data_IF_119018000313
#
_entry.id   IF_119018000313
#
_cell.length_a   1.000
_cell.length_b   1.000
_cell.length_c   1.000
_cell.angle_alpha   90.00
_cell.angle_beta   90.00
_cell.angle_gamma   90.00
#
_symmetry.space_group_name_H-M   'P 1'
#
loop_
_entity.id
_entity.type
_entity.pdbx_description
1 polymer ?
#
# COMPACT_ATOMS: atom_id res chain seq x y z
N UNK A 1 -74.17 15.79 -6.12
CA UNK A 1 -73.24 14.83 -5.53
C UNK A 1 -72.08 16.08 -4.94
N UNK A 2 -72.26 15.81 -3.73
CA UNK A 2 -71.17 16.98 -2.55
C UNK A 2 -69.87 16.91 -3.03
N UNK A 3 -68.96 17.26 -3.42
CA UNK A 3 -67.66 17.54 -3.04
C UNK A 3 -66.98 17.80 -1.51
N UNK A 4 -66.55 16.73 -0.69
CA UNK A 4 -65.99 17.04 0.76
C UNK A 4 -64.68 17.51 -0.30
N UNK A 5 -63.66 18.04 0.32
CA UNK A 5 -62.45 18.34 0.05
C UNK A 5 -61.95 18.58 1.43
N UNK A 6 -61.27 17.83 1.56
CA UNK A 6 -60.51 17.28 3.16
C UNK A 6 -59.64 18.40 2.84
N UNK A 7 -59.11 19.12 3.59
CA UNK A 7 -57.22 19.97 4.36
C UNK A 7 -56.98 18.70 5.20
N UNK A 8 -55.73 17.80 4.63
CA UNK A 8 -54.87 17.67 5.81
C UNK A 8 -54.00 18.70 5.65
N UNK A 9 -54.17 19.12 6.83
CA UNK A 9 -52.81 19.63 7.65
C UNK A 9 -52.00 18.44 8.51
N UNK A 10 -50.39 18.83 7.27
CA UNK A 10 -49.28 17.48 8.03
C UNK A 10 -48.64 18.36 9.03
N UNK A 11 -48.90 17.72 9.73
CA UNK A 11 -48.05 18.43 11.49
C UNK A 11 -46.75 17.96 11.09
N UNK A 12 -45.29 18.64 10.79
CA UNK A 12 -43.94 17.92 10.87
C UNK A 12 -43.91 18.32 12.73
N UNK A 13 -43.93 17.11 13.56
CA UNK A 13 -42.84 16.96 14.36
C UNK A 13 -41.58 16.62 14.38
N UNK A 14 -40.76 17.50 13.85
CA UNK A 14 -39.05 17.57 14.38
C UNK A 14 -39.25 16.80 15.87
N UNK A 15 -39.06 15.69 15.38
CA UNK A 15 -38.16 15.25 16.73
C UNK A 15 -36.86 15.26 16.78
N UNK A 16 -36.39 16.46 17.94
CA UNK A 16 -34.75 16.59 17.70
C UNK A 16 -34.78 15.53 18.92
N UNK A 17 -34.68 14.01 19.06
CA UNK A 17 -34.51 13.25 20.19
C UNK A 17 -33.37 12.45 19.68
N UNK A 18 -32.36 12.89 20.24
CA UNK A 18 -31.21 12.34 19.64
C UNK A 18 -29.61 12.28 18.99
N UNK A 19 -29.29 14.03 18.80
CA UNK A 19 -27.95 14.09 17.89
C UNK A 19 -27.30 13.19 19.36
N UNK A 20 -26.94 12.41 19.28
CA UNK A 20 -26.10 11.56 20.07
C UNK A 20 -24.68 12.05 20.04
N UNK A 21 -24.62 12.48 20.70
CA UNK A 21 -23.05 13.77 21.11
C UNK A 21 -22.09 12.54 21.56
N UNK A 22 -21.58 12.10 20.71
CA UNK A 22 -20.20 11.22 20.20
C UNK A 22 -19.03 12.08 21.51
N UNK A 23 -18.89 11.59 22.61
CA UNK A 23 -17.84 11.87 23.69
C UNK A 23 -16.31 11.87 22.47
N UNK A 24 -15.15 12.64 22.38
CA UNK A 24 -14.42 12.73 21.68
C UNK A 24 -13.71 11.56 22.04
N UNK A 25 -13.18 10.67 21.19
CA UNK A 25 -12.45 9.25 21.70
C UNK A 25 -11.47 9.46 22.67
N UNK A 26 -11.38 8.96 23.55
CA UNK A 26 -10.34 9.27 24.82
C UNK A 26 -8.56 9.07 23.71
N UNK A 27 -7.53 9.81 24.41
CA UNK A 27 -6.50 9.69 23.55
C UNK A 27 -6.19 8.07 23.49
N UNK A 28 -6.35 6.90 22.72
CA UNK A 28 -5.25 5.92 23.27
C UNK A 28 -4.25 5.99 23.16
N UNK A 29 -3.64 5.73 24.14
CA UNK A 29 -2.18 5.52 24.47
C UNK A 29 -1.72 4.79 23.56
N UNK A 30 -1.05 4.90 22.12
CA UNK A 30 -0.57 4.39 21.21
C UNK A 30 0.62 3.45 22.22
N UNK A 31 0.21 2.05 22.15
CA UNK A 31 1.17 1.23 22.83
C UNK A 31 2.11 0.94 21.91
N UNK A 32 3.40 0.24 21.85
CA UNK A 32 4.42 0.26 20.81
C UNK A 32 3.67 -1.54 20.73
N UNK A 33 4.04 -1.32 19.38
CA UNK A 33 3.75 -2.25 18.56
C UNK A 33 3.46 -3.71 19.60
N UNK A 34 2.31 -4.32 19.07
CA UNK A 34 2.46 -5.27 20.01
C UNK A 34 2.93 -6.64 19.87
N UNK A 35 3.38 -7.10 20.96
CA UNK A 35 4.33 -8.04 20.82
C UNK A 35 4.21 -9.69 20.34
N UNK A 36 2.95 -9.82 19.37
CA UNK A 36 2.54 -10.74 18.92
C UNK A 36 2.58 -10.84 17.47
N UNK A 37 2.56 -9.69 17.17
CA UNK A 37 2.83 -9.29 15.31
C UNK A 37 4.11 -10.07 14.66
N UNK A 38 3.81 -11.45 14.70
CA UNK A 38 4.87 -11.77 13.62
C UNK A 38 4.93 -11.45 12.32
N UNK A 39 5.46 -10.32 11.75
CA UNK A 39 5.46 -9.68 11.00
C UNK A 39 7.01 -10.63 9.94
N UNK A 40 6.65 -11.41 9.14
CA UNK A 40 7.98 -12.09 8.35
C UNK A 40 9.08 -10.50 7.82
N UNK A 41 10.05 -10.94 7.20
CA UNK A 41 10.92 -10.23 6.84
C UNK A 41 10.29 -9.74 4.87
N UNK A 42 9.61 -10.62 4.42
CA UNK A 42 9.20 -10.54 3.07
C UNK A 42 7.72 -9.81 3.40
N UNK A 43 7.34 -10.05 4.74
CA UNK A 43 5.59 -8.96 4.52
C UNK A 43 6.31 -7.41 4.69
N UNK A 44 7.61 -6.99 5.52
CA UNK A 44 7.80 -5.90 5.74
C UNK A 44 8.45 -5.29 4.34
N UNK A 45 9.12 -5.85 3.43
CA UNK A 45 9.45 -5.76 2.25
C UNK A 45 8.88 -5.68 1.58
N UNK A 46 7.36 -6.46 1.23
CA UNK A 46 6.27 -6.34 0.41
C UNK A 46 5.71 -4.81 0.65
N UNK A 47 5.30 -4.18 1.99
CA UNK A 47 4.76 -3.44 2.11
C UNK A 47 5.69 -1.83 2.30
N UNK A 48 7.02 -2.04 2.53
CA UNK A 48 7.74 -1.09 1.73
C UNK A 48 8.11 -0.74 0.31
N UNK A 49 8.59 -1.83 -0.36
CA UNK A 49 9.26 -1.53 -1.50
C UNK A 49 7.92 -2.16 -2.84
N UNK A 50 7.19 -2.82 -2.60
CA UNK A 50 5.95 -2.94 -3.78
C UNK A 50 5.72 -2.10 -4.26
N UNK A 51 4.95 -0.33 -3.32
CA UNK A 51 4.52 0.22 -4.24
C UNK A 51 5.66 1.63 -4.54
N UNK A 52 6.58 1.03 -4.98
CA UNK A 52 8.13 1.71 -5.46
C UNK A 52 8.07 1.00 -6.84
N UNK A 53 8.29 -0.08 -6.59
CA UNK A 53 8.44 -1.07 -7.57
C UNK A 53 6.78 -0.90 -8.81
N UNK A 54 6.00 -0.90 -8.10
CA UNK A 54 4.38 -1.02 -9.07
C UNK A 54 4.39 0.13 -9.70
N UNK A 55 4.84 1.59 -9.16
CA UNK A 55 5.10 2.60 -10.02
C UNK A 55 5.78 2.96 -10.90
N UNK A 56 7.41 2.07 -10.56
CA UNK A 56 8.10 2.11 -11.80
C UNK A 56 7.73 0.62 -12.61
N UNK A 57 6.94 -0.17 -12.73
CA UNK A 57 7.06 -1.28 -13.37
C UNK A 57 5.73 -0.68 -14.71
N UNK A 58 4.35 0.09 -13.68
CA UNK A 58 3.66 0.91 -14.37
C UNK A 58 4.14 2.07 -15.52
N UNK A 59 5.23 2.42 -15.71
CA UNK A 59 5.94 3.64 -16.13
C UNK A 59 6.50 2.93 -17.27
N UNK A 60 7.27 1.80 -16.64
CA UNK A 60 8.34 1.50 -18.04
C UNK A 60 7.10 0.50 -18.78
N UNK A 61 6.40 -0.08 -18.30
CA UNK A 61 4.96 -0.73 -19.55
C UNK A 61 4.00 0.50 -20.30
N UNK A 62 4.12 1.64 -19.86
CA UNK A 62 3.07 2.41 -20.26
C UNK A 62 1.64 2.70 -20.26
N UNK A 63 1.69 1.50 -18.77
CA UNK A 63 0.05 1.69 -18.35
C UNK A 63 -0.35 2.94 -17.37
N UNK A 64 -1.66 3.07 -17.41
CA UNK A 64 -1.81 4.33 -16.65
C UNK A 64 -1.34 3.97 -14.72
N UNK A 65 -1.67 4.81 -14.10
CA UNK A 65 -1.94 4.59 -12.96
C UNK A 65 -2.44 4.29 -12.40
N UNK A 66 -4.12 4.85 -12.84
CA UNK A 66 -5.26 4.40 -12.86
C UNK A 66 -5.68 2.84 -13.32
N UNK A 67 -4.51 2.30 -13.85
CA UNK A 67 -4.96 1.29 -14.81
C UNK A 67 -4.36 -0.33 -13.77
N UNK A 68 -5.41 -1.18 -13.42
CA UNK A 68 -4.81 -2.10 -12.87
C UNK A 68 -3.53 -3.12 -13.44
N UNK A 69 -2.36 -2.75 -12.95
CA UNK A 69 -1.12 -3.49 -13.72
C UNK A 69 -0.45 -4.31 -13.22
N UNK A 70 -0.63 -5.51 -13.26
CA UNK A 70 -0.21 -6.68 -11.81
C UNK A 70 1.12 -6.98 -12.79
N UNK A 71 2.25 -7.50 -11.66
CA UNK A 71 3.22 -7.90 -11.91
C UNK A 71 3.61 -9.06 -10.37
N UNK A 72 3.90 -10.10 -10.74
CA UNK A 72 4.88 -11.04 -9.39
C UNK A 72 6.17 -11.01 -9.05
N UNK A 73 6.39 -10.74 -7.76
CA UNK A 73 7.27 -11.21 -7.19
C UNK A 73 7.70 -12.73 -7.31
N UNK A 74 8.58 -12.77 -8.32
CA UNK A 74 9.23 -14.56 -8.48
C UNK A 74 9.90 -14.48 -7.03
N UNK A 75 11.36 -13.82 -7.44
CA UNK A 75 12.29 -14.42 -5.74
C UNK A 75 13.28 -12.70 -5.80
N UNK A 76 13.74 -13.28 -4.52
CA UNK A 76 14.87 -12.13 -4.22
C UNK A 76 16.20 -12.69 -4.76
N UNK A 77 16.43 -12.06 -5.28
CA UNK A 77 18.00 -12.49 -5.90
C UNK A 77 19.12 -12.18 -4.57
N UNK A 78 19.14 -11.08 -4.17
CA UNK A 78 19.96 -10.74 -3.12
C UNK A 78 19.59 -9.70 -2.15
N UNK A 79 20.21 -9.79 -0.96
CA UNK A 79 20.22 -8.27 0.01
C UNK A 79 21.63 -7.95 0.13
N UNK A 80 22.18 -6.89 -0.30
CA UNK A 80 23.12 -6.01 0.34
C UNK A 80 22.97 -4.95 1.69
N UNK A 81 23.78 -5.13 2.54
CA UNK A 81 23.65 -4.37 4.02
C UNK A 81 24.58 -3.42 3.26
N UNK A 82 24.19 -1.57 3.60
CA UNK A 82 25.25 -0.99 3.81
C UNK A 82 25.82 -0.57 4.69
N UNK A 83 26.78 0.19 4.25
CA UNK A 83 27.67 1.10 5.28
C UNK A 83 26.68 2.17 5.94
N UNK A 84 25.84 2.53 5.32
CA UNK A 84 24.95 4.18 5.41
C UNK A 84 24.09 3.95 6.23
N UNK A 85 23.62 2.80 7.04
CA UNK A 85 22.12 2.55 7.21
C UNK A 85 21.15 2.34 6.18
N UNK A 86 21.47 1.48 5.11
CA UNK A 86 20.40 1.17 4.01
C UNK A 86 20.68 0.19 4.02
N UNK A 87 19.69 -1.10 3.32
CA UNK A 87 20.03 -2.13 2.60
C UNK A 87 19.29 -1.91 1.16
N UNK A 88 19.88 -2.45 -0.28
CA UNK A 88 19.57 -2.80 -1.19
C UNK A 88 18.78 -4.21 -1.64
N UNK A 89 18.03 -4.38 -2.26
CA UNK A 89 17.26 -5.67 -2.14
C UNK A 89 17.71 -5.44 -3.80
N UNK A 90 17.58 -6.80 -4.42
CA UNK A 90 17.85 -7.22 -5.91
C UNK A 90 16.24 -8.21 -6.09
N UNK A 91 15.28 -8.01 -6.91
CA UNK A 91 14.47 -8.57 -6.74
C UNK A 91 14.03 -9.56 -8.53
N UNK A 92 13.78 -10.24 -8.79
CA UNK A 92 12.83 -10.26 -10.12
C UNK A 92 12.00 -10.53 -10.16
N UNK A 93 11.33 -10.13 -10.85
CA UNK A 93 9.46 -9.78 -11.06
C UNK A 93 9.01 -10.24 -12.24
N UNK A 94 7.73 -10.72 -12.27
CA UNK A 94 7.29 -11.11 -13.50
C UNK A 94 6.24 -10.56 -13.67
N UNK A 95 6.43 -10.15 -15.26
CA UNK A 95 5.46 -8.75 -15.94
C UNK A 95 4.75 -9.80 -17.29
N UNK A 96 3.08 -9.89 -16.79
CA UNK A 96 2.17 -10.91 -17.95
C UNK A 96 2.11 -9.72 -18.96
N UNK A 97 3.02 -9.91 -20.16
CA UNK A 97 2.60 -9.24 -21.80
C UNK A 97 1.47 -10.09 -22.44
N UNK A 98 0.67 -9.05 -22.01
CA UNK A 98 -1.11 -9.38 -23.19
C UNK A 98 -1.05 -8.72 -24.54
N UNK A 99 0.24 -8.53 -24.68
CA UNK A 99 0.24 -8.00 -26.17
C UNK A 99 0.46 -9.07 -27.29
N UNK A 100 1.29 -10.04 -26.86
CA UNK A 100 1.31 -11.21 -27.36
C UNK A 100 0.23 -12.36 -27.61
N UNK A 101 0.27 -13.41 -28.56
CA UNK A 101 -0.88 -14.33 -28.65
C UNK A 101 -0.04 -15.66 -28.88
N UNK A 102 0.09 -16.51 -27.97
CA UNK A 102 -0.09 -16.56 -27.13
C UNK A 102 0.34 -15.64 -25.71
N UNK A 103 -0.39 -14.97 -24.51
CA UNK A 103 -0.10 -14.34 -23.89
C UNK A 103 1.23 -14.69 -23.24
N UNK A 104 2.03 -13.79 -23.62
CA UNK A 104 3.97 -14.36 -22.89
C UNK A 104 3.85 -13.45 -21.49
N UNK A 105 4.71 -14.14 -20.78
CA UNK A 105 5.52 -13.07 -19.80
C UNK A 105 7.19 -12.56 -19.64
N UNK A 106 7.48 -11.09 -19.65
CA UNK A 106 8.92 -10.76 -19.51
C UNK A 106 9.13 -11.11 -17.96
N UNK A 107 10.61 -11.03 -17.55
CA UNK A 107 11.74 -11.04 -16.46
C UNK A 107 12.13 -10.57 -16.15
N UNK A 108 11.68 -9.44 -15.29
CA UNK A 108 12.32 -7.71 -15.42
C UNK A 108 13.20 -8.45 -14.54
N UNK A 109 14.15 -7.60 -13.99
CA UNK A 109 15.04 -7.66 -12.40
C UNK A 109 14.63 -5.91 -12.12
N UNK A 110 14.85 -5.66 -10.51
CA UNK A 110 14.73 -4.51 -10.09
C UNK A 110 15.68 -4.73 -8.44
N UNK A 111 16.22 -3.53 -8.67
CA UNK A 111 17.25 -3.36 -7.73
C UNK A 111 16.76 -2.07 -7.02
N UNK A 112 16.21 -2.32 -5.57
CA UNK A 112 15.50 -0.69 -4.61
C UNK A 112 16.59 -1.12 -3.44
N UNK A 113 16.56 0.43 -2.86
CA UNK A 113 17.47 1.05 -1.98
C UNK A 113 16.06 1.17 -0.52
N UNK A 114 16.58 0.45 0.20
CA UNK A 114 15.73 0.91 1.45
C UNK A 114 16.67 1.85 2.86
N UNK A 115 16.09 2.90 2.63
CA UNK A 115 17.14 3.88 4.42
C UNK A 115 15.66 3.97 5.29
N UNK A 116 15.87 4.54 6.53
CA UNK A 116 17.24 3.46 6.91
C UNK A 116 16.63 2.10 7.22
N UNK A 117 17.80 1.56 7.40
CA UNK A 117 18.06 -0.07 7.72
C UNK A 117 17.45 -0.34 9.09
N UNK A 118 16.56 -1.62 9.53
CA UNK A 118 15.91 -1.41 10.50
C UNK A 118 17.28 -2.52 11.64
N UNK A 119 18.54 -2.82 10.96
CA UNK A 119 19.21 -3.75 11.47
C UNK A 119 20.24 -3.28 12.80
N UNK A 120 19.87 -1.93 13.22
CA UNK A 120 20.69 -1.37 14.13
C UNK A 120 20.46 -1.85 15.98
N UNK A 121 21.18 -2.53 16.04
CA UNK A 121 21.01 -3.12 17.90
C UNK A 121 20.88 -2.03 18.59
N UNK A 122 20.62 -0.36 18.14
CA UNK A 122 20.47 1.15 19.05
C UNK A 122 18.85 1.63 18.43
N UNK A 123 17.95 0.96 17.80
CA UNK A 123 16.98 1.59 16.72
C UNK A 123 15.98 0.99 16.86
N UNK A 124 14.94 1.22 17.75
CA UNK A 124 13.10 1.08 17.65
C UNK A 124 12.88 1.64 16.37
N UNK A 125 12.61 1.01 15.37
CA UNK A 125 12.52 1.63 14.36
C UNK A 125 10.64 2.32 14.01
N UNK A 126 10.97 3.69 14.33
CA UNK A 126 9.63 4.27 14.35
C UNK A 126 9.75 5.39 13.00
N UNK A 127 10.65 5.01 11.95
CA UNK A 127 10.75 5.92 10.95
C UNK A 127 10.14 5.74 9.17
N UNK A 128 9.88 6.81 9.01
CA UNK A 128 9.46 6.26 7.55
C UNK A 128 10.61 6.23 6.81
N UNK A 129 10.21 4.97 5.81
CA UNK A 129 11.19 4.28 4.68
C UNK A 129 11.26 5.15 3.78
N UNK A 130 12.72 5.79 3.35
CA UNK A 130 12.51 5.81 1.99
C UNK A 130 13.23 4.98 0.77
N UNK A 131 12.33 4.47 -0.12
CA UNK A 131 12.72 3.53 -0.75
C UNK A 131 13.18 4.35 -2.45
N UNK A 132 13.75 3.56 -2.91
CA UNK A 132 15.03 4.16 -4.20
C UNK A 132 14.79 3.42 -5.17
N UNK A 133 14.41 3.45 -6.18
CA UNK A 133 14.73 1.94 -7.66
C UNK A 133 16.35 3.19 -7.81
N UNK A 134 17.17 2.00 -8.06
CA UNK A 134 18.57 2.01 -8.06
C UNK A 134 18.49 1.96 -9.71
N UNK A 135 18.22 0.31 -10.52
CA UNK A 135 18.28 -0.25 -11.21
C UNK A 135 17.08 -1.12 -11.70
N UNK A 136 16.64 -1.08 -13.38
CA UNK A 136 15.49 -1.48 -13.39
C UNK A 136 15.88 -1.90 -15.18
N UNK A 137 16.28 -3.69 -15.00
CA UNK A 137 16.46 -4.06 -15.81
C UNK A 137 15.29 -5.22 -17.22
N UNK A 138 14.61 -4.52 -18.11
CA UNK A 138 14.13 -5.39 -19.28
C UNK A 138 14.83 -6.17 -19.85
N UNK A 139 14.22 -7.61 -19.22
CA UNK A 139 14.83 -8.96 -20.25
C UNK A 139 13.74 -10.24 -20.25
#
# INVERSE_FOLDING_TARGET
>A
MKKITVFFTIFLMFATDNLAHAKPPEPKEIKPYAEDWYVTPEDIIRDIIFPAIDKRVIKEYGGKEESSFGWEQQRILGIVYNNNHSYDISLRIKVPDNSAMPPDATYDKVKVRVSPSCDSPKIGCSHGFKVEVLEYEHK
#
